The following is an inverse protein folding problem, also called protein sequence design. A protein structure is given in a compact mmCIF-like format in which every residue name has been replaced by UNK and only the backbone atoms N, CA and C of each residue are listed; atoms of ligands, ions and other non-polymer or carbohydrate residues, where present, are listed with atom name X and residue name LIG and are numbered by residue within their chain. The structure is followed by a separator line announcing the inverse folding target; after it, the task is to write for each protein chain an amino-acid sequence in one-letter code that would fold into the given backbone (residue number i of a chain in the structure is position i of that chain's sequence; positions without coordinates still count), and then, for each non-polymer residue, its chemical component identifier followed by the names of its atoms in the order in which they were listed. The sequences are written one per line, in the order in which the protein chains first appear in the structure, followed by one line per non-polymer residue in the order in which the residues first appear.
data_IF_973386450176
#
_entry.id   IF_973386450176
#
_cell.length_a   1.000
_cell.length_b   1.000
_cell.length_c   1.000
_cell.angle_alpha   90.00
_cell.angle_beta   90.00
_cell.angle_gamma   90.00
#
_symmetry.space_group_name_H-M   'P 1'
#
loop_
_entity.id
_entity.type
_entity.pdbx_description
1 polymer ?
#
# COMPACT_ATOMS: atom_id res chain seq x y z
N UNK A 1 10.81 5.16 -15.59
CA UNK A 1 9.29 5.10 -16.37
C UNK A 1 9.07 6.55 -17.06
N UNK A 2 8.56 7.50 -16.52
CA UNK A 2 8.60 8.44 -17.60
C UNK A 2 9.49 8.96 -18.45
N UNK A 3 10.81 8.79 -18.28
CA UNK A 3 11.86 8.71 -19.72
C UNK A 3 11.28 7.65 -20.78
N UNK A 4 11.12 6.64 -20.18
CA UNK A 4 10.31 5.38 -21.57
C UNK A 4 8.86 5.98 -22.17
N UNK A 5 8.66 7.04 -21.74
CA UNK A 5 6.78 8.09 -22.15
C UNK A 5 5.63 7.16 -21.28
N UNK A 6 5.97 6.34 -20.22
CA UNK A 6 5.07 6.07 -19.09
C UNK A 6 4.08 7.57 -18.41
N UNK A 7 3.20 7.45 -18.31
CA UNK A 7 2.21 8.34 -17.83
C UNK A 7 2.36 7.67 -16.17
N UNK A 8 3.54 8.34 -15.70
CA UNK A 8 3.72 7.71 -13.86
C UNK A 8 3.01 9.11 -13.41
N UNK A 9 2.22 8.66 -12.16
CA UNK A 9 1.83 9.08 -10.40
C UNK A 9 2.29 8.50 -9.72
N UNK A 10 2.15 9.38 -8.68
CA UNK A 10 3.09 9.18 -7.77
C UNK A 10 1.43 9.22 -6.31
N UNK A 11 1.44 8.27 -5.64
CA UNK A 11 0.61 8.46 -4.31
C UNK A 11 1.07 8.07 -3.13
N UNK A 12 1.38 9.51 -1.70
CA UNK A 12 2.00 9.33 -0.70
C UNK A 12 0.84 9.64 0.28
N UNK A 13 1.30 9.13 1.58
CA UNK A 13 0.22 10.14 2.78
C UNK A 13 0.73 11.63 2.94
N UNK A 14 0.24 12.37 3.21
CA UNK A 14 0.69 14.10 3.10
C UNK A 14 1.51 13.91 5.04
N UNK A 15 2.34 13.22 4.81
CA UNK A 15 3.13 13.06 6.55
C UNK A 15 3.38 14.88 7.36
N UNK A 16 3.40 14.97 8.39
CA UNK A 16 3.79 16.08 9.20
C UNK A 16 4.90 16.90 7.77
N UNK A 17 6.08 16.53 8.01
CA UNK A 17 7.62 17.04 7.45
C UNK A 17 6.88 17.05 5.78
N UNK A 18 5.83 16.65 5.36
CA UNK A 18 5.85 17.24 3.71
C UNK A 18 4.45 18.20 3.51
N UNK A 19 4.33 19.18 4.61
CA UNK A 19 3.15 20.21 4.80
C UNK A 19 3.63 21.57 4.49
N UNK A 20 4.79 21.30 4.09
CA UNK A 20 5.63 22.70 3.80
C UNK A 20 5.68 22.83 2.25
N UNK A 21 5.63 21.60 1.46
CA UNK A 21 5.56 21.69 -0.14
C UNK A 21 4.55 22.28 -0.57
N UNK A 22 4.55 23.35 -1.39
CA UNK A 22 3.62 23.88 -2.42
C UNK A 22 3.04 22.97 -2.77
N UNK A 23 1.47 22.56 -2.77
CA UNK A 23 0.53 21.75 -3.19
C UNK A 23 -0.71 22.41 -3.39
N UNK A 24 -1.62 22.05 -4.37
CA UNK A 24 -3.36 22.34 -4.73
C UNK A 24 -3.83 21.39 -3.77
N UNK A 25 -5.03 21.70 -3.41
CA UNK A 25 -5.95 20.91 -2.80
C UNK A 25 -6.79 20.88 -4.33
N UNK A 26 -7.28 19.13 -4.02
CA UNK A 26 -7.94 18.39 -5.14
C UNK A 26 -9.31 18.84 -4.85
N UNK A 27 -10.24 19.18 -5.51
CA UNK A 27 -11.66 19.74 -5.29
C UNK A 27 -12.82 18.42 -4.37
N UNK A 28 -12.27 17.60 -4.67
CA UNK A 28 -12.79 15.96 -4.28
C UNK A 28 -12.63 14.82 -3.00
N UNK A 29 -13.45 14.96 -2.07
CA UNK A 29 -12.79 14.10 -0.77
C UNK A 29 -13.80 13.21 -1.40
N UNK A 30 -13.07 12.29 -0.29
CA UNK A 30 -13.37 10.54 -0.02
C UNK A 30 -13.67 10.34 0.99
N UNK A 31 -14.68 9.67 1.64
CA UNK A 31 -15.08 8.97 3.00
C UNK A 31 -14.05 7.48 2.72
N UNK A 32 -14.01 6.66 3.13
CA UNK A 32 -13.44 5.28 3.81
C UNK A 32 -14.03 4.59 4.90
N UNK A 33 -14.29 3.43 5.25
CA UNK A 33 -15.32 2.42 6.77
C UNK A 33 -13.87 2.05 6.83
N UNK A 34 -13.50 1.94 8.24
CA UNK A 34 -12.59 0.99 8.51
C UNK A 34 -13.21 0.47 9.88
N UNK A 35 -13.46 -1.05 10.04
CA UNK A 35 -14.08 -1.36 10.73
C UNK A 35 -15.54 -0.24 11.22
N UNK A 36 -15.76 -0.16 12.07
CA UNK A 36 -17.17 1.06 12.21
C UNK A 36 -17.04 2.42 12.18
N UNK A 37 -15.97 3.04 11.94
CA UNK A 37 -15.16 3.95 11.77
C UNK A 37 -15.55 4.26 10.67
N UNK A 38 -15.41 5.80 10.14
CA UNK A 38 -15.46 6.03 8.67
C UNK A 38 -14.45 7.75 8.77
N UNK A 39 -13.79 7.74 7.97
CA UNK A 39 -12.46 8.41 8.28
C UNK A 39 -12.80 9.76 6.77
N UNK A 40 -12.55 10.71 6.81
CA UNK A 40 -12.64 11.69 5.16
C UNK A 40 -11.04 11.81 5.08
N UNK A 41 -10.92 11.80 3.90
CA UNK A 41 -9.39 11.93 3.34
C UNK A 41 -9.42 13.10 2.11
N UNK A 42 -8.61 14.15 2.30
CA UNK A 42 -8.60 14.94 1.00
C UNK A 42 -7.65 14.33 0.24
N UNK A 43 -7.33 15.23 -1.00
CA UNK A 43 -6.14 14.81 -1.73
C UNK A 43 -5.54 16.10 -2.14
N UNK A 44 -4.36 16.48 -2.12
CA UNK A 44 -3.40 17.15 -2.79
C UNK A 44 -2.63 16.84 -3.57
N UNK A 45 -2.22 17.83 -4.74
CA UNK A 45 -1.00 17.91 -5.84
C UNK A 45 -0.20 18.47 -5.72
N UNK A 46 0.53 17.98 -6.35
CA UNK A 46 2.12 18.63 -5.94
C UNK A 46 2.79 17.88 -7.08
N UNK A 47 3.64 18.36 -7.15
CA UNK A 47 4.78 17.34 -8.24
C UNK A 47 6.30 16.99 -7.90
N UNK A 48 6.94 15.98 -8.36
CA UNK A 48 7.81 15.13 -7.67
C UNK A 48 8.93 16.49 -8.24
N UNK A 49 10.02 16.84 -7.11
CA UNK A 49 10.74 17.91 -7.45
C UNK A 49 10.75 18.94 -8.57
N UNK A 50 11.71 18.73 -9.70
CA UNK A 50 11.86 20.08 -10.95
C UNK A 50 11.17 18.93 -11.65
N UNK A 51 10.58 17.87 -12.34
CA UNK A 51 9.85 16.91 -12.94
C UNK A 51 8.59 17.35 -13.03
N UNK A 52 7.90 16.95 -14.12
CA UNK A 52 6.47 17.16 -14.43
C UNK A 52 5.48 16.00 -14.00
N UNK A 53 6.03 14.82 -13.04
CA UNK A 53 5.89 14.03 -12.65
C UNK A 53 4.74 14.24 -11.56
N UNK A 54 3.00 13.93 -11.68
CA UNK A 54 1.81 14.62 -10.60
C UNK A 54 2.61 13.54 -9.22
N UNK A 55 2.22 13.97 -7.77
CA UNK A 55 2.02 13.80 -7.03
C UNK A 55 1.35 13.89 -5.97
N UNK A 56 0.36 13.12 -5.81
CA UNK A 56 -1.18 13.16 -4.87
C UNK A 56 -1.12 12.45 -3.62
N UNK A 57 -0.92 13.98 -2.06
CA UNK A 57 -0.52 13.30 -1.22
C UNK A 57 -1.83 13.47 -0.67
N UNK A 58 -1.97 12.20 0.43
CA UNK A 58 -3.63 11.85 0.72
C UNK A 58 -3.46 12.42 2.12
N UNK A 59 -4.35 13.37 2.45
CA UNK A 59 -4.36 13.85 4.20
C UNK A 59 -5.75 12.93 4.91
N UNK A 60 -5.15 12.75 6.16
CA UNK A 60 -6.27 12.30 7.10
C UNK A 60 -5.24 12.99 8.36
N UNK A 61 -5.59 14.01 8.85
CA UNK A 61 -4.58 14.88 10.12
C UNK A 61 -4.52 13.84 11.28
N UNK A 62 -6.10 12.76 11.85
CA UNK A 62 -5.80 11.81 12.33
C UNK A 62 -4.46 10.75 12.52
N UNK A 63 -4.27 10.22 11.12
CA UNK A 63 -3.74 9.36 10.87
C UNK A 63 -1.91 9.54 10.20
N UNK A 64 -2.14 10.65 9.29
CA UNK A 64 -0.80 10.99 8.70
C UNK A 64 0.12 12.53 9.19
N UNK A 65 -0.37 13.40 10.43
CA UNK A 65 0.10 14.70 10.96
C UNK A 65 0.49 14.16 12.25
N UNK A 66 1.37 13.52 11.84
CA UNK A 66 2.14 12.64 13.02
C UNK A 66 4.22 13.17 13.28
N UNK A 67 4.75 12.84 14.47
CA UNK A 67 5.75 12.94 14.00
C UNK A 67 6.17 11.49 13.45
N UNK A 68 7.48 11.14 12.45
CA UNK A 68 8.17 10.17 11.44
C UNK A 68 7.06 9.79 11.15
N UNK A 69 7.09 8.68 10.40
CA UNK A 69 6.60 8.10 9.37
C UNK A 69 5.79 6.71 9.58
N UNK A 70 6.75 5.48 10.49
CA UNK A 70 5.63 4.59 11.57
C UNK A 70 6.16 4.84 13.05
N UNK A 71 6.99 5.32 13.36
CA UNK A 71 6.76 5.59 14.98
C UNK A 71 7.54 6.65 15.34
N UNK A 72 7.27 7.32 16.37
CA UNK A 72 8.17 8.45 17.26
C UNK A 72 8.86 7.72 18.61
N UNK A 73 9.25 8.71 19.03
CA UNK A 73 9.86 8.21 20.39
C UNK A 73 9.35 7.37 21.17
N UNK A 74 8.48 7.19 21.18
CA UNK A 74 7.23 5.83 22.50
C UNK A 74 7.57 4.79 21.39
N UNK A 75 8.02 4.24 19.82
CA UNK A 75 8.08 3.17 19.37
C UNK A 75 6.54 3.41 18.14
N UNK A 76 6.93 2.07 17.45
CA UNK A 76 5.80 1.81 16.66
C UNK A 76 4.28 2.39 17.21
N UNK A 77 3.92 2.89 15.98
CA UNK A 77 2.31 3.42 15.77
C UNK A 77 1.58 2.28 16.11
N UNK A 78 0.81 1.91 16.86
CA UNK A 78 -0.21 0.93 17.26
C UNK A 78 -1.21 0.93 15.79
N UNK A 79 -1.40 2.03 15.30
CA UNK A 79 -2.53 2.00 14.42
C UNK A 79 -1.96 1.84 12.66
N UNK A 80 -0.48 1.48 12.68
CA UNK A 80 0.19 1.60 11.66
C UNK A 80 -0.76 0.39 10.49
N UNK A 81 -1.30 -0.32 11.25
CA UNK A 81 -2.31 -1.00 9.96
C UNK A 81 -3.48 -0.25 9.63
N UNK A 82 -3.98 0.06 10.51
CA UNK A 82 -5.23 1.56 10.03
C UNK A 82 -4.54 1.92 8.38
N UNK A 83 -3.16 3.11 8.83
CA UNK A 83 -2.84 3.86 8.10
C UNK A 83 -2.30 3.23 6.62
N UNK A 84 -1.84 1.86 6.73
CA UNK A 84 -1.38 0.91 5.23
C UNK A 84 -3.02 0.75 4.94
N UNK A 85 -4.03 0.38 5.00
CA UNK A 85 -4.96 -0.22 4.52
C UNK A 85 -6.02 1.53 3.75
N UNK A 86 -6.07 2.12 4.77
CA UNK A 86 -6.35 3.79 4.42
C UNK A 86 -5.29 4.05 3.52
N UNK A 87 -4.13 4.13 3.27
CA UNK A 87 -3.47 4.74 2.25
C UNK A 87 -4.11 3.25 0.80
N UNK A 88 -3.76 2.04 1.16
CA UNK A 88 -4.36 1.39 -0.29
C UNK A 88 -5.51 1.45 -0.68
N UNK A 89 -6.25 1.57 0.41
CA UNK A 89 -7.83 1.99 -0.18
C UNK A 89 -8.11 2.89 -0.73
N UNK A 90 -7.40 3.87 -0.42
CA UNK A 90 -7.84 5.31 -0.75
C UNK A 90 -7.05 5.44 -2.80
N UNK A 91 -5.91 4.92 -2.71
CA UNK A 91 -5.40 4.68 -4.11
C UNK A 91 -6.47 4.17 -5.34
N UNK A 92 -7.35 3.17 -5.00
CA UNK A 92 -8.19 3.36 -5.57
C UNK A 92 -9.54 4.18 -6.31
N UNK A 93 -9.18 5.76 -5.24
CA UNK A 93 -10.33 6.72 -5.50
C UNK A 93 -9.30 7.55 -6.45
N UNK A 94 -8.52 7.07 -6.84
CA UNK A 94 -7.25 7.99 -7.85
C UNK A 94 -8.49 8.70 -8.49
N UNK A 95 -8.88 7.41 -9.58
CA UNK A 95 -9.39 7.75 -11.04
C UNK A 95 -10.83 9.22 -10.75
N UNK A 96 -11.35 8.42 -9.23
CA UNK A 96 -12.69 9.54 -9.29
C UNK A 96 -12.10 10.90 -8.45
N UNK A 97 -11.20 11.51 -8.04
CA UNK A 97 -10.68 12.32 -7.47
C UNK A 97 -10.03 12.89 -8.50
N UNK A 98 -9.13 12.24 -9.67
CA UNK A 98 -8.30 13.00 -10.51
C UNK A 98 -8.75 13.16 -11.85
N UNK A 99 -9.94 12.12 -12.27
CA UNK A 99 -10.48 11.46 -13.51
C UNK A 99 -8.92 10.85 -14.26
N UNK A 100 -7.89 10.60 -13.90
CA UNK A 100 -7.11 9.97 -14.65
C UNK A 100 -6.95 8.22 -13.75
N UNK A 101 -7.53 7.63 -14.56
CA UNK A 101 -7.21 6.10 -14.48
C UNK A 101 -6.09 5.06 -14.55
N UNK A 102 -5.35 4.83 -13.66
CA UNK A 102 -4.44 3.83 -13.52
C UNK A 102 -4.56 2.43 -14.35
N UNK A 103 -3.66 2.05 -15.21
CA UNK A 103 -3.83 0.66 -15.56
C UNK A 103 -2.76 0.17 -14.84
N UNK A 104 -2.20 -0.10 -14.44
CA UNK A 104 -1.14 -0.46 -13.42
C UNK A 104 -1.03 0.33 -11.96
N UNK A 105 -1.68 -0.40 -10.64
CA UNK A 105 -0.98 0.03 -9.20
C UNK A 105 0.59 -0.79 -8.96
N UNK A 106 1.28 0.55 -8.43
CA UNK A 106 2.73 -0.60 -8.40
C UNK A 106 2.47 0.10 -6.67
N UNK A 107 2.78 -1.25 -6.39
CA UNK A 107 2.75 -0.85 -4.74
C UNK A 107 4.06 -1.21 -4.17
N UNK A 108 4.43 -0.58 -3.21
CA UNK A 108 6.50 -0.76 -2.91
C UNK A 108 6.05 -0.78 -0.81
N UNK A 109 6.86 -2.34 -0.87
CA UNK A 109 6.99 -2.50 0.75
C UNK A 109 5.70 -2.75 1.22
N UNK A 110 5.67 -3.41 2.90
CA UNK A 110 4.41 -3.85 3.51
C UNK A 110 3.69 -2.48 3.37
N UNK A 111 4.20 -1.38 3.47
CA UNK A 111 3.11 -0.13 3.60
C UNK A 111 1.83 0.30 2.52
N UNK A 112 2.68 -0.58 1.20
CA UNK A 112 1.43 -0.58 -0.16
C UNK A 112 0.77 -2.01 -0.20
N UNK A 113 1.10 -2.91 0.40
CA UNK A 113 0.85 -4.45 0.07
C UNK A 113 -0.33 -4.70 0.34
N UNK A 114 -1.37 -4.03 1.26
CA UNK A 114 -2.74 -4.27 1.10
C UNK A 114 -3.54 -3.91 -0.17
N UNK A 115 -2.71 -3.49 -1.16
CA UNK A 115 -3.41 -3.19 -2.58
C UNK A 115 -3.83 -3.46 -3.56
N UNK A 116 -3.17 -4.48 -3.61
CA UNK A 116 -3.49 -5.59 -4.55
C UNK A 116 -4.80 -6.69 -4.18
N UNK A 117 -4.51 -7.11 -2.43
CA UNK A 117 -5.78 -7.61 -2.04
C UNK A 117 -7.61 -6.33 -2.26
N UNK A 118 -7.21 -5.18 -2.26
CA UNK A 118 -8.20 -4.41 -2.54
C UNK A 118 -8.73 -4.81 -3.71
N UNK A 119 -7.96 -4.27 -4.69
CA UNK A 119 -8.01 -4.65 -5.97
C UNK A 119 -8.91 -5.76 -6.59
N UNK A 120 -8.18 -7.15 -5.86
CA UNK A 120 -8.77 -8.50 -6.21
C UNK A 120 -10.46 -8.38 -5.55
N UNK A 121 -10.72 -7.86 -4.30
CA UNK A 121 -12.01 -7.75 -3.58
C UNK A 121 -13.11 -6.87 -4.41
N UNK A 122 -12.83 -6.10 -5.42
CA UNK A 122 -13.47 -5.19 -6.39
C UNK A 122 -14.46 -6.45 -6.97
N UNK A 123 -15.65 -6.02 -7.18
CA UNK A 123 -16.55 -6.89 -7.09
C UNK A 123 -16.70 -6.99 -8.93
N UNK A 124 -16.58 -6.73 -9.92
CA UNK A 124 -16.23 -6.58 -10.94
C UNK A 124 -15.53 -7.44 -11.98
N UNK A 125 -16.53 -8.16 -13.13
CA UNK A 125 -16.01 -8.83 -14.15
C UNK A 125 -14.66 -8.49 -15.01
N UNK A 126 -14.65 -7.13 -15.03
CA UNK A 126 -13.94 -6.47 -15.67
C UNK A 126 -12.80 -5.77 -14.89
N UNK A 127 -11.82 -6.33 -14.07
CA UNK A 127 -10.89 -5.29 -13.07
C UNK A 127 -10.12 -5.02 -13.98
N UNK A 128 -9.98 -3.39 -14.64
CA UNK A 128 -9.57 -2.78 -15.54
C UNK A 128 -7.80 -2.89 -15.33
N UNK A 129 -7.29 -2.84 -14.20
CA UNK A 129 -6.12 -2.49 -13.51
C UNK A 129 -5.18 -3.60 -12.78
N UNK A 130 -3.84 -3.53 -12.87
CA UNK A 130 -3.37 -4.40 -12.36
C UNK A 130 -2.38 -4.26 -11.56
N UNK A 131 -1.57 -4.85 -10.60
CA UNK A 131 -1.13 -5.06 -9.76
C UNK A 131 0.41 -5.25 -9.72
N UNK A 132 1.30 -4.12 -9.40
CA UNK A 132 2.68 -4.85 -9.33
C UNK A 132 3.12 -4.62 -7.93
N UNK A 133 3.93 -5.57 -6.77
CA UNK A 133 4.54 -5.36 -5.86
C UNK A 133 5.72 -5.38 -5.80
N UNK A 134 6.58 -4.29 -5.64
CA UNK A 134 7.79 -4.33 -5.13
C UNK A 134 8.35 -4.39 -3.87
N UNK A 135 8.99 -5.70 -3.45
CA UNK A 135 10.15 -5.98 -2.18
C UNK A 135 11.29 -5.23 -2.15
N UNK A 136 11.60 -4.24 -1.58
CA UNK A 136 13.03 -3.25 -1.27
C UNK A 136 13.65 -4.06 -0.02
N UNK A 137 13.43 -4.26 1.10
CA UNK A 137 13.34 -5.24 2.11
C UNK A 137 12.30 -5.73 2.84
N UNK A 138 12.88 -7.35 2.31
CA UNK A 138 11.67 -8.15 2.81
C UNK A 138 11.61 -8.40 4.17
N UNK A 139 12.82 -7.76 5.31
CA UNK A 139 12.76 -7.88 6.85
C UNK A 139 11.63 -7.46 7.46
N UNK A 140 11.53 -6.09 6.92
CA UNK A 140 10.26 -5.53 7.23
C UNK A 140 8.61 -5.66 6.50
N UNK A 141 7.98 -6.39 7.09
CA UNK A 141 6.96 -7.53 6.51
C UNK A 141 5.26 -6.94 7.20
N UNK A 142 5.08 -5.65 8.32
CA UNK A 142 4.17 -5.05 8.77
C UNK A 142 2.98 -6.38 9.39
N UNK A 143 4.08 -7.98 10.47
CA UNK A 143 3.20 -7.88 11.10
C UNK A 143 2.68 -7.87 12.48
N UNK A 144 1.20 -7.88 12.26
CA UNK A 144 0.58 -7.45 13.58
C UNK A 144 -0.39 -8.64 14.02
N UNK A 145 -0.91 -8.48 15.60
CA UNK A 145 -2.01 -9.04 15.80
C UNK A 145 -3.35 -9.76 14.66
N UNK A 146 -3.41 -10.91 14.43
CA UNK A 146 -4.70 -11.10 13.76
C UNK A 146 -5.66 -10.47 13.84
N UNK A 147 -6.39 -10.53 15.05
CA UNK A 147 -8.04 -9.60 14.66
C UNK A 147 -7.68 -8.30 14.14
N UNK A 148 -6.43 -7.57 14.11
CA UNK A 148 -6.28 -6.37 13.31
C UNK A 148 -7.13 -6.51 11.37
N UNK A 149 -6.61 -7.54 11.02
CA UNK A 149 -7.46 -8.04 9.95
C UNK A 149 -8.92 -7.40 9.70
N UNK A 150 -9.57 -7.46 10.71
CA UNK A 150 -10.85 -7.04 10.57
C UNK A 150 -11.06 -5.51 10.92
N UNK A 151 -9.94 -5.14 10.63
CA UNK A 151 -9.79 -3.30 10.44
C UNK A 151 -10.00 -2.91 8.73
N UNK A 152 -9.53 -3.84 8.29
CA UNK A 152 -9.57 -3.76 6.93
C UNK A 152 -10.45 -3.63 5.55
N UNK A 153 -11.59 -3.56 6.50
CA UNK A 153 -13.10 -4.26 5.44
C UNK A 153 -12.72 -4.99 4.33
N UNK A 154 -11.72 -5.54 3.79
CA UNK A 154 -11.68 -6.82 2.75
C UNK A 154 -12.58 -8.35 3.54
N UNK A 155 -13.05 -8.86 2.20
CA UNK A 155 -13.46 -9.91 2.52
C UNK A 155 -12.77 -11.39 3.42
N UNK A 156 -13.58 -11.88 4.94
CA UNK A 156 -13.24 -12.53 5.69
C UNK A 156 -12.02 -13.38 5.32
N UNK A 157 -11.98 -14.00 3.78
CA UNK A 157 -11.37 -14.83 3.58
C UNK A 157 -10.19 -14.72 2.63
N UNK A 158 -9.62 -13.76 2.71
CA UNK A 158 -8.31 -12.70 2.54
C UNK A 158 -7.56 -12.70 4.03
N UNK A 159 -8.21 -13.14 4.91
CA UNK A 159 -7.54 -13.03 6.23
C UNK A 159 -7.11 -14.30 6.39
N UNK A 160 -7.05 -15.05 5.97
CA UNK A 160 -6.74 -16.66 5.87
C UNK A 160 -5.36 -17.05 5.48
N UNK A 161 -4.68 -18.33 5.31
CA UNK A 161 -3.39 -18.45 5.28
C UNK A 161 -3.22 -18.35 3.61
N UNK A 162 -4.07 -18.28 2.53
CA UNK A 162 -3.77 -18.36 1.41
C UNK A 162 -3.89 -16.34 0.78
N UNK A 163 -3.76 -15.64 2.14
CA UNK A 163 -3.48 -14.06 2.34
C UNK A 163 -3.16 -13.81 3.32
N UNK A 164 -3.52 -12.95 4.55
CA UNK A 164 -2.60 -11.88 5.37
C UNK A 164 -2.14 -12.98 6.46
N UNK A 165 -2.56 -14.10 7.09
CA UNK A 165 -2.14 -14.99 7.66
C UNK A 165 -1.10 -15.62 7.76
N UNK A 166 -0.05 -15.74 8.98
CA UNK A 166 1.01 -15.94 8.49
C UNK A 166 1.77 -16.12 10.36
N UNK A 167 1.84 -17.32 10.62
CA UNK A 167 1.94 -17.89 11.76
C UNK A 167 1.19 -17.56 13.02
N UNK A 168 -0.19 -17.37 12.75
CA UNK A 168 -1.58 -16.80 13.95
C UNK A 168 -0.72 -15.24 13.69
N UNK A 169 -0.66 -14.38 12.63
CA UNK A 169 -0.41 -12.95 12.64
C UNK A 169 -0.51 -12.62 11.17
N UNK A 170 -1.63 -11.15 11.25
CA UNK A 170 -1.48 -10.86 10.10
C UNK A 170 -0.27 -9.94 9.14
N UNK A 171 -0.04 -10.45 8.42
CA UNK A 171 0.94 -10.20 7.43
C UNK A 171 1.04 -8.96 6.46
N UNK A 172 1.31 -7.89 6.45
CA UNK A 172 0.57 -6.98 5.26
C UNK A 172 1.53 -7.34 4.16
N UNK A 173 3.01 -7.65 3.67
CA UNK A 173 3.74 -8.29 3.29
C UNK A 173 3.46 -9.67 2.41
N UNK A 174 2.65 -10.05 3.03
CA UNK A 174 2.41 -11.72 2.83
C UNK A 174 1.11 -11.46 1.85
N UNK A 175 0.21 -10.82 2.44
CA UNK A 175 -0.97 -10.16 1.76
C UNK A 175 -0.45 -9.81 0.35
N UNK A 176 -0.40 -9.18 0.44
CA UNK A 176 0.56 -8.44 -1.01
C UNK A 176 0.95 -9.54 -2.13
N UNK A 177 2.07 -10.44 -1.43
CA UNK A 177 2.56 -11.16 -2.15
C UNK A 177 1.52 -12.27 -2.52
N UNK A 178 0.79 -12.61 -1.85
CA UNK A 178 -0.33 -13.32 -2.17
C UNK A 178 -1.33 -13.02 -3.56
N UNK A 179 -1.55 -11.68 -3.27
CA UNK A 179 -2.87 -11.12 -4.27
C UNK A 179 -1.91 -10.00 -5.37
N UNK A 180 -0.85 -9.55 -5.26
CA UNK A 180 -0.25 -8.69 -6.57
C UNK A 180 -0.39 -10.21 -8.00
N UNK A 181 -0.64 -8.96 -8.99
CA UNK A 181 -0.72 -10.33 -10.24
C UNK A 181 0.75 -10.26 -10.69
N UNK A 182 1.97 -9.29 -10.48
CA UNK A 182 3.38 -9.35 -10.39
C UNK A 182 4.06 -8.71 -9.07
N UNK A 183 5.56 -9.63 -8.92
CA UNK A 183 6.37 -8.97 -7.99
C UNK A 183 7.27 -8.75 -8.47
N UNK A 184 8.13 -7.96 -7.69
CA UNK A 184 9.29 -7.50 -8.48
C UNK A 184 10.17 -7.09 -6.85
N UNK A 185 11.18 -7.28 -6.76
CA UNK A 185 12.50 -6.61 -6.26
C UNK A 185 13.45 -6.18 -6.38
N UNK A 186 14.61 -5.45 -5.95
CA UNK A 186 15.61 -4.88 -6.14
C UNK A 186 17.17 -4.78 -7.19
N UNK A 187 17.47 -6.37 -7.01
CA UNK A 187 18.20 -6.86 -7.89
C UNK A 187 17.74 -8.52 -7.84
N UNK A 188 18.58 -9.11 -9.50
CA UNK A 188 18.55 -10.33 -9.63
C UNK A 188 19.21 -11.35 -8.68
N UNK A 189 19.84 -11.14 -7.94
CA UNK A 189 20.61 -11.87 -6.89
C UNK A 189 19.41 -12.10 -5.61
N UNK A 190 19.00 -10.83 -5.24
CA UNK A 190 18.19 -10.90 -4.11
C UNK A 190 16.73 -11.53 -4.27
N UNK A 191 16.83 -11.09 -5.75
CA UNK A 191 15.18 -12.11 -6.26
C UNK A 191 15.54 -13.90 -5.87
N UNK A 192 16.72 -14.29 -5.87
CA UNK A 192 17.22 -15.32 -5.50
C UNK A 192 17.06 -15.98 -4.32
N UNK A 193 17.97 -14.98 -3.71
CA UNK A 193 17.95 -14.88 -1.95
C UNK A 193 16.37 -15.06 -1.10
N UNK A 194 15.83 -14.50 -1.36
CA UNK A 194 14.49 -13.79 -0.82
C UNK A 194 13.60 -15.09 -0.69
N UNK A 195 13.94 -15.76 -1.99
CA UNK A 195 13.36 -17.51 -2.33
C UNK A 195 14.13 -18.55 -1.19
N UNK A 196 15.26 -18.01 -0.71
CA UNK A 196 15.73 -19.15 0.00
C UNK A 196 15.07 -19.22 1.66
N UNK A 197 15.47 -20.60 2.61
CA UNK A 197 15.12 -20.69 3.57
C UNK A 197 16.03 -19.80 4.76
N UNK A 198 16.95 -19.15 4.43
CA UNK A 198 18.13 -18.39 5.00
C UNK A 198 17.64 -17.05 4.94
N UNK A 199 17.36 -16.45 4.08
CA UNK A 199 17.00 -15.39 3.61
C UNK A 199 15.53 -14.70 3.42
N UNK A 200 14.50 -15.74 3.28
CA UNK A 200 13.16 -15.85 3.46
C UNK A 200 12.42 -15.02 4.14
N UNK A 201 13.01 -15.14 5.28
CA UNK A 201 12.38 -14.42 6.22
C UNK A 201 11.01 -14.86 6.96
N UNK A 202 10.99 -16.31 6.47
CA UNK A 202 9.50 -17.15 6.92
C UNK A 202 8.46 -16.79 4.99
N UNK A 203 8.96 -15.94 4.25
CA UNK A 203 7.82 -15.81 3.20
C UNK A 203 8.78 -16.52 2.34
N UNK A 204 9.61 -17.25 2.23
CA UNK A 204 10.17 -17.75 0.96
C UNK A 204 9.50 -18.84 -0.16
N UNK A 205 8.21 -19.67 1.07
CA UNK A 205 7.36 -20.15 0.74
C UNK A 205 6.15 -19.30 -0.42
N UNK A 206 6.11 -18.72 0.08
CA UNK A 206 4.76 -17.55 -0.64
C UNK A 206 5.50 -16.99 -1.58
N UNK A 207 6.83 -16.99 -1.70
CA UNK A 207 7.63 -16.12 -3.02
C UNK A 207 7.91 -17.00 -3.81
N UNK A 208 8.12 -18.61 -3.33
CA UNK A 208 8.71 -19.58 -4.20
C UNK A 208 7.25 -19.74 -5.26
N UNK A 209 6.08 -19.99 -4.22
CA UNK A 209 4.73 -20.34 -4.73
C UNK A 209 4.83 -19.42 -6.40
N UNK A 210 5.12 -17.73 -5.84
CA UNK A 210 4.40 -16.84 -6.58
C UNK A 210 5.55 -16.01 -7.73
N UNK A 211 6.48 -16.91 -7.87
CA UNK A 211 7.67 -16.07 -8.19
C UNK A 211 7.56 -17.13 -9.70
#
# INVERSE_FOLDING_TARGET
LRQLGVDVRVLCPLHRECKQLDSEILPTTITLKFGFKSYLFQFFETRLGDSDIPVYLLENKFLFDRPGIYADENGDYLDNPLRCFALSKAALSVEKVTGWRPDIFHAHDWMAAPLPAYLNAQSSPKRKSRSVLTIHNLEHQGSFPEKTFSLSGLPSIFGGIEGFNHYNAMNLLKGGIQHADKITTVSPSYSEEIRTPHYGQGLETSLQYRG
#
